data_IF_050549336713
#
_entry.id   IF_050549336713
#
_cell.length_a   1.000
_cell.length_b   1.000
_cell.length_c   1.000
_cell.angle_alpha   90.00
_cell.angle_beta   90.00
_cell.angle_gamma   90.00
#
_symmetry.space_group_name_H-M   'P 1'
#
loop_
_entity.id
_entity.type
_entity.pdbx_description
1 polymer ?
#
# COMPACT_ATOMS: atom_id res chain seq x y z
N UNK A 1 13.63 -18.22 -15.43
CA UNK A 1 12.47 -18.14 -14.52
C UNK A 1 12.35 -17.82 -13.34
N UNK A 2 11.65 -17.42 -12.55
CA UNK A 2 11.26 -16.59 -11.43
C UNK A 2 10.91 -17.45 -9.85
N UNK A 3 11.52 -17.64 -9.30
CA UNK A 3 11.05 -17.95 -7.98
C UNK A 3 10.09 -17.57 -7.23
N UNK A 4 10.04 -16.11 -7.23
CA UNK A 4 9.26 -15.00 -6.17
C UNK A 4 8.88 -13.59 -7.39
N UNK A 5 8.12 -13.52 -6.50
CA UNK A 5 7.50 -12.31 -7.41
C UNK A 5 6.98 -11.34 -6.28
N UNK A 6 7.26 -10.19 -5.98
CA UNK A 6 6.34 -9.21 -5.87
C UNK A 6 5.06 -8.13 -6.11
N UNK A 7 3.78 -8.66 -6.10
CA UNK A 7 2.50 -8.62 -6.96
C UNK A 7 1.65 -8.86 -5.98
N UNK A 8 0.34 -8.00 -6.56
CA UNK A 8 -0.94 -8.47 -6.17
C UNK A 8 -1.55 -9.56 -6.74
N UNK A 9 -2.22 -10.14 -5.44
CA UNK A 9 -3.16 -11.71 -6.48
C UNK A 9 -4.91 -11.28 -6.63
N UNK A 10 -4.52 -9.74 -7.40
CA UNK A 10 -6.12 -9.62 -7.78
C UNK A 10 -6.41 -9.73 -9.00
N UNK A 11 -7.59 -9.82 -9.72
CA UNK A 11 -7.79 -11.04 -10.35
C UNK A 11 -7.49 -10.14 -11.62
N UNK A 12 -6.98 -11.40 -12.66
CA UNK A 12 -6.03 -10.25 -13.84
C UNK A 12 -7.35 -10.10 -14.91
N UNK A 13 -7.21 -9.00 -15.57
CA UNK A 13 -7.93 -8.36 -16.40
C UNK A 13 -8.04 -9.59 -17.52
N UNK A 14 -9.33 -9.40 -17.95
CA UNK A 14 -9.50 -10.51 -19.14
C UNK A 14 -8.77 -10.71 -20.51
N UNK A 15 -8.10 -9.90 -20.95
CA UNK A 15 -7.09 -9.75 -22.25
C UNK A 15 -5.71 -10.32 -21.43
N UNK A 16 -5.87 -10.46 -20.07
CA UNK A 16 -4.35 -11.57 -19.35
C UNK A 16 -4.72 -12.98 -19.09
N UNK A 17 -6.17 -13.23 -18.92
CA UNK A 17 -6.95 -14.75 -18.98
C UNK A 17 -6.13 -15.44 -19.71
N UNK A 18 -5.57 -15.12 -20.98
CA UNK A 18 -5.50 -16.75 -22.23
C UNK A 18 -4.03 -17.11 -22.19
N UNK A 19 -3.26 -16.73 -21.11
CA UNK A 19 -1.77 -17.45 -21.23
C UNK A 19 -1.18 -18.28 -19.91
N UNK A 20 -2.09 -18.08 -18.56
CA UNK A 20 -1.52 -18.81 -17.91
C UNK A 20 -1.99 -20.24 -17.03
N UNK A 21 -1.95 -21.11 -17.88
CA UNK A 21 -1.91 -22.28 -16.81
C UNK A 21 -0.60 -23.12 -16.35
N UNK A 22 -0.05 -22.54 -15.33
CA UNK A 22 0.79 -22.61 -14.15
C UNK A 22 0.48 -24.10 -13.44
N UNK A 23 0.84 -24.91 -13.35
CA UNK A 23 0.80 -26.61 -12.41
C UNK A 23 1.78 -26.07 -11.91
N UNK A 24 2.32 -25.22 -11.24
CA UNK A 24 3.51 -25.11 -10.44
C UNK A 24 3.21 -24.68 -9.04
N UNK A 25 2.97 -25.40 -7.91
CA UNK A 25 2.13 -24.83 -6.61
C UNK A 25 2.64 -23.04 -6.33
N UNK A 26 1.63 -22.55 -6.08
CA UNK A 26 1.99 -21.15 -5.80
C UNK A 26 1.89 -21.10 -4.31
N UNK A 27 2.62 -20.16 -3.62
CA UNK A 27 2.41 -19.82 -2.25
C UNK A 27 2.53 -17.73 -1.93
N UNK A 28 2.00 -17.85 -0.69
CA UNK A 28 2.19 -16.21 -0.13
C UNK A 28 2.64 -16.53 0.81
N UNK A 29 3.26 -15.31 1.08
CA UNK A 29 4.19 -14.68 2.34
C UNK A 29 4.18 -12.95 2.76
N UNK A 30 4.59 -12.90 3.84
CA UNK A 30 5.02 -11.51 3.65
C UNK A 30 6.31 -10.89 3.23
N UNK A 31 6.27 -9.81 3.27
CA UNK A 31 7.44 -9.36 2.60
C UNK A 31 8.46 -9.64 3.72
N UNK A 32 9.63 -9.70 2.98
CA UNK A 32 10.66 -10.11 3.83
C UNK A 32 11.46 -8.64 5.06
N UNK A 33 11.87 -8.92 6.01
CA UNK A 33 12.06 -8.33 7.07
C UNK A 33 13.74 -7.34 6.37
N UNK A 34 14.27 -6.96 7.65
CA UNK A 34 15.53 -6.49 7.91
C UNK A 34 16.29 -6.22 9.18
N UNK A 35 17.17 -7.18 9.53
CA UNK A 35 17.99 -7.08 10.97
C UNK A 35 18.08 -5.87 10.95
N UNK A 36 19.06 -5.24 10.23
CA UNK A 36 19.60 -3.70 10.04
C UNK A 36 18.29 -2.57 9.97
N UNK A 37 17.95 -1.78 10.90
CA UNK A 37 17.01 -0.96 11.19
C UNK A 37 17.30 0.91 11.15
N UNK A 38 17.02 1.44 10.48
CA UNK A 38 17.71 2.89 10.91
C UNK A 38 17.11 3.18 12.04
N UNK A 39 17.14 3.59 13.20
CA UNK A 39 16.82 4.25 14.56
C UNK A 39 16.71 6.24 14.02
N UNK A 40 15.59 6.31 13.68
CA UNK A 40 15.63 8.03 13.41
C UNK A 40 16.28 9.16 14.58
N UNK A 41 16.16 8.51 16.04
CA UNK A 41 16.26 9.49 17.16
C UNK A 41 17.68 9.62 17.24
N UNK A 42 18.44 8.17 16.72
CA UNK A 42 19.84 8.30 16.77
C UNK A 42 20.51 8.21 15.40
N UNK A 43 20.02 8.81 14.62
CA UNK A 43 20.11 8.92 13.01
C UNK A 43 21.12 7.65 12.88
N UNK A 44 20.96 6.78 12.92
CA UNK A 44 22.04 5.87 12.81
C UNK A 44 21.55 4.52 12.47
N UNK A 45 22.16 3.52 11.57
CA UNK A 45 21.70 2.15 11.58
C UNK A 45 22.36 1.18 12.95
N UNK A 46 21.48 0.12 13.11
CA UNK A 46 21.24 -0.37 14.30
C UNK A 46 21.23 -1.98 13.71
N UNK A 47 22.04 -2.86 13.95
CA UNK A 47 21.63 -4.36 14.12
C UNK A 47 20.53 -4.52 14.63
N UNK A 48 19.45 -5.03 14.60
CA UNK A 48 18.49 -5.84 15.84
C UNK A 48 18.73 -7.47 16.16
N UNK A 49 18.33 -7.94 16.99
CA UNK A 49 18.51 -9.49 17.23
C UNK A 49 17.23 -9.88 16.46
N UNK A 50 16.12 -9.60 16.28
CA UNK A 50 14.88 -10.44 15.60
C UNK A 50 15.49 -9.54 13.66
N UNK A 51 14.27 -10.26 13.31
CA UNK A 51 13.79 -9.55 12.01
C UNK A 51 12.83 -8.51 12.14
N UNK A 52 13.07 -7.49 12.19
CA UNK A 52 11.84 -6.36 11.77
C UNK A 52 11.01 -6.37 11.01
N UNK A 53 10.17 -6.05 10.09
CA UNK A 53 9.30 -5.96 9.34
C UNK A 53 8.82 -4.26 9.82
N UNK A 54 8.49 -3.79 8.31
CA UNK A 54 7.79 -2.53 8.64
C UNK A 54 6.84 -2.20 7.41
N UNK A 55 5.59 -3.12 7.36
CA UNK A 55 4.66 -2.80 6.41
C UNK A 55 4.31 -1.51 5.90
N UNK A 56 3.95 -0.82 4.44
CA UNK A 56 4.05 0.51 3.98
C UNK A 56 2.51 0.08 3.92
N UNK A 57 1.55 1.22 4.58
CA UNK A 57 -0.11 1.27 4.77
C UNK A 57 0.01 1.93 3.61
N UNK A 58 -1.44 2.19 3.66
CA UNK A 58 -1.50 3.27 3.03
C UNK A 58 -1.69 3.96 1.97
N UNK A 59 -1.30 2.70 0.91
CA UNK A 59 -0.79 2.98 -0.43
C UNK A 59 -1.45 3.26 -1.80
N UNK A 60 -2.56 2.42 -1.59
CA UNK A 60 -3.91 1.91 -2.89
C UNK A 60 -4.90 1.97 -2.46
N UNK A 61 -5.74 2.04 -2.71
CA UNK A 61 -7.47 1.59 -2.58
C UNK A 61 -8.25 2.60 -2.87
N UNK A 62 -10.10 2.29 -2.86
CA UNK A 62 -10.99 3.57 -3.01
C UNK A 62 -11.39 3.86 -1.58
N UNK A 63 -11.59 5.18 -2.24
CA UNK A 63 -12.42 5.72 -0.74
C UNK A 63 -13.50 6.37 -1.30
N UNK A 64 -14.68 6.17 -1.23
CA UNK A 64 -16.00 6.93 -0.80
C UNK A 64 -16.06 8.24 -0.02
N UNK A 65 -16.37 9.45 -0.17
CA UNK A 65 -16.16 10.34 0.41
C UNK A 65 -17.45 11.47 0.10
N UNK A 66 -17.98 11.99 1.13
CA UNK A 66 -19.52 13.04 0.59
C UNK A 66 -18.76 14.58 0.74
N UNK A 67 -18.86 15.59 0.14
CA UNK A 67 -18.61 17.03 0.09
C UNK A 67 -19.50 17.36 1.11
N UNK A 68 -19.31 18.66 1.63
CA UNK A 68 -20.04 19.69 2.74
C UNK A 68 -20.99 19.88 1.77
N UNK A 69 -21.09 20.30 0.67
CA UNK A 69 -22.46 21.03 -0.26
C UNK A 69 -23.43 19.94 -0.31
N UNK A 70 -22.99 18.43 0.01
CA UNK A 70 -24.25 17.44 -0.66
C UNK A 70 -25.38 18.00 -0.20
N UNK A 71 -26.74 18.06 -1.19
CA UNK A 71 -27.81 18.25 -0.86
C UNK A 71 -28.44 17.47 -0.71
N UNK A 72 -28.54 15.80 -0.68
CA UNK A 72 -29.38 14.94 -0.21
C UNK A 72 -28.29 14.15 0.87
N UNK A 73 -28.25 14.60 1.90
CA UNK A 73 -26.69 14.26 3.05
C UNK A 73 -27.38 12.78 3.74
N UNK A 74 -28.77 12.64 3.82
CA UNK A 74 -29.02 11.05 4.54
C UNK A 74 -29.13 10.72 3.52
N UNK A 75 -29.52 10.18 2.18
CA UNK A 75 -29.18 9.13 0.94
C UNK A 75 -27.92 8.93 0.83
N UNK A 76 -27.38 9.84 0.63
CA UNK A 76 -26.15 9.95 0.16
C UNK A 76 -24.85 9.40 1.47
N UNK A 77 -25.27 9.37 2.50
CA UNK A 77 -24.67 8.76 3.52
C UNK A 77 -24.79 6.94 3.34
N UNK A 78 -25.74 7.14 3.36
CA UNK A 78 -26.94 5.75 3.11
C UNK A 78 -26.11 4.85 1.83
N UNK A 79 -26.25 5.77 1.05
CA UNK A 79 -24.99 5.01 -0.23
C UNK A 79 -23.63 4.47 0.46
N UNK A 80 -22.86 5.50 0.75
CA UNK A 80 -21.55 5.76 1.28
C UNK A 80 -21.21 4.10 2.06
N UNK A 81 -22.19 4.42 3.28
CA UNK A 81 -21.98 3.05 4.10
C UNK A 81 -22.58 2.06 3.47
N UNK A 82 -23.39 1.83 2.44
CA UNK A 82 -23.90 0.24 1.71
C UNK A 82 -22.44 0.12 1.15
N UNK A 83 -22.08 1.00 0.48
CA UNK A 83 -20.73 0.60 -0.36
C UNK A 83 -19.35 0.04 0.36
N UNK A 84 -19.46 0.04 1.58
CA UNK A 84 -19.09 -0.13 2.78
C UNK A 84 -19.15 -1.38 3.76
N UNK A 85 -20.27 -1.75 3.08
CA UNK A 85 -20.91 -2.94 4.06
C UNK A 85 -20.39 -4.10 3.90
N UNK A 86 -20.78 -4.87 4.24
CA UNK A 86 -20.43 -6.53 4.15
C UNK A 86 -20.60 -7.38 2.96
N UNK A 87 -21.97 -6.56 2.58
CA UNK A 87 -22.65 -7.29 1.41
C UNK A 87 -22.04 -6.92 0.14
N UNK A 88 -22.09 -5.29 0.09
CA UNK A 88 -21.22 -4.32 -1.34
C UNK A 88 -20.24 -4.67 -0.87
N UNK A 89 -19.60 -4.83 0.02
CA UNK A 89 -17.92 -5.10 -0.01
C UNK A 89 -17.69 -6.56 -0.56
N UNK A 90 -18.18 -7.19 -0.28
CA UNK A 90 -17.85 -8.56 -0.73
C UNK A 90 -18.13 -8.68 -2.60
N UNK A 91 -18.77 -7.89 -3.25
CA UNK A 91 -19.59 -8.03 -4.54
C UNK A 91 -18.65 -6.72 -5.30
N UNK A 92 -18.46 -5.56 -5.26
CA UNK A 92 -18.35 -4.71 -5.68
C UNK A 92 -16.88 -4.32 -5.72
N UNK A 93 -16.08 -4.85 -4.29
CA UNK A 93 -14.84 -4.28 -3.75
C UNK A 93 -14.05 -5.23 -4.61
N UNK A 94 -14.43 -6.56 -4.27
CA UNK A 94 -13.27 -7.97 -4.37
C UNK A 94 -13.57 -8.06 -5.92
N UNK A 95 -14.54 -7.40 -7.04
CA UNK A 95 -14.49 -7.51 -8.11
C UNK A 95 -13.40 -6.52 -9.31
N UNK A 96 -12.88 -5.40 -7.81
CA UNK A 96 -12.13 -4.37 -8.75
C UNK A 96 -11.11 -4.76 -7.72
N UNK A 97 -9.58 -4.71 -9.29
CA UNK A 97 -8.38 -4.70 -8.97
C UNK A 97 -7.49 -3.85 -7.86
N UNK A 98 -8.27 -2.50 -7.99
CA UNK A 98 -7.89 -1.68 -6.81
C UNK A 98 -8.38 -1.56 -6.03
N UNK A 99 -8.92 -2.84 -4.98
CA UNK A 99 -9.55 -2.65 -4.04
C UNK A 99 -8.75 -4.38 -3.49
N UNK A 100 -8.99 -4.21 -2.04
CA UNK A 100 -8.14 -5.57 -1.15
C UNK A 100 -8.95 -5.65 -0.05
N UNK A 101 -8.84 -6.76 0.60
CA UNK A 101 -9.83 -7.11 2.10
C UNK A 101 -9.71 -5.75 2.76
N UNK A 102 -10.71 -5.32 3.45
CA UNK A 102 -10.72 -4.12 4.09
C UNK A 102 -11.54 -4.39 5.33
N UNK A 103 -11.82 -5.78 5.95
CA UNK A 103 -12.02 -6.42 6.66
C UNK A 103 -11.60 -7.50 7.62
N UNK A 104 -11.55 -7.38 9.10
CA UNK A 104 -10.90 -8.75 9.24
C UNK A 104 -12.61 -9.90 8.89
N UNK A 105 -13.06 -9.61 8.83
CA UNK A 105 -14.56 -10.84 8.72
C UNK A 105 -14.24 -11.28 7.12
N UNK A 106 -13.96 -10.67 6.16
CA UNK A 106 -13.30 -11.22 4.80
C UNK A 106 -12.37 -11.76 4.32
N UNK A 107 -11.48 -11.30 5.55
CA UNK A 107 -10.00 -12.56 6.07
C UNK A 107 -10.33 -13.74 5.85
N UNK A 108 -11.31 -14.52 6.68
CA UNK A 108 -12.31 -15.42 6.84
C UNK A 108 -13.24 -16.00 5.63
N UNK A 109 -13.43 -15.12 4.77
CA UNK A 109 -13.44 -15.36 3.23
C UNK A 109 -12.85 -15.08 2.27
N UNK A 110 -11.88 -15.15 2.43
CA UNK A 110 -10.61 -14.22 1.26
C UNK A 110 -11.17 -15.03 -0.27
N UNK A 111 -11.93 -15.90 -0.43
CA UNK A 111 -11.78 -16.27 -1.87
C UNK A 111 -12.35 -15.26 -3.00
N UNK A 112 -13.36 -14.08 -2.56
CA UNK A 112 -14.01 -13.28 -4.13
C UNK A 112 -12.43 -12.50 -4.17
N UNK A 113 -11.56 -12.24 -3.39
CA UNK A 113 -10.32 -11.34 -3.34
C UNK A 113 -9.11 -11.88 -4.34
N UNK A 114 -8.86 -13.36 -4.56
CA UNK A 114 -8.05 -13.88 -5.17
C UNK A 114 -8.68 -14.93 -6.31
N UNK A 115 -7.71 -14.39 -7.47
CA UNK A 115 -8.02 -15.19 -8.60
C UNK A 115 -8.08 -16.77 -8.19
N UNK A 116 -9.23 -17.34 -8.96
CA UNK A 116 -9.52 -19.09 -8.93
C UNK A 116 -8.45 -19.85 -8.92
N UNK A 117 -7.59 -19.49 -10.07
CA UNK A 117 -6.18 -20.34 -10.58
C UNK A 117 -5.05 -20.46 -9.36
N UNK A 118 -5.10 -19.61 -7.92
CA UNK A 118 -4.09 -19.93 -6.74
C UNK A 118 -4.52 -20.95 -6.12
N UNK A 119 -5.77 -21.00 -6.15
CA UNK A 119 -6.51 -22.17 -5.34
C UNK A 119 -6.57 -21.96 -3.83
N UNK A 120 -7.15 -22.62 -2.80
CA UNK A 120 -7.30 -22.47 -1.22
C UNK A 120 -5.91 -22.34 -0.86
N UNK A 121 -4.97 -22.84 -0.22
CA UNK A 121 -3.56 -23.01 0.04
C UNK A 121 -3.35 -21.15 0.22
N UNK A 122 -3.25 -20.97 -1.10
CA UNK A 122 -2.77 -19.87 -1.52
C UNK A 122 -3.67 -18.58 -0.80
N UNK A 123 -4.74 -19.01 -0.91
CA UNK A 123 -6.15 -17.55 0.21
C UNK A 123 -5.78 -17.29 1.06
N UNK A 124 -5.35 -18.86 2.16
CA UNK A 124 -5.31 -18.57 3.29
C UNK A 124 -3.98 -18.54 4.08
N UNK A 125 -3.05 -18.39 2.87
CA UNK A 125 -1.63 -17.99 3.43
C UNK A 125 -1.56 -16.46 2.84
N UNK A 126 -2.48 -16.09 1.71
CA UNK A 126 -2.69 -14.47 1.84
C UNK A 126 -3.38 -14.17 2.86
N UNK A 127 -4.43 -14.57 3.67
CA UNK A 127 -5.14 -13.94 4.24
C UNK A 127 -4.30 -14.15 5.85
N UNK A 128 -3.67 -14.82 5.68
CA UNK A 128 -2.78 -15.02 6.86
C UNK A 128 -1.68 -13.98 6.88
N UNK A 129 -0.75 -13.55 5.93
CA UNK A 129 -0.21 -12.51 5.36
C UNK A 129 -0.37 -11.44 5.83
N UNK A 130 -2.17 -10.90 5.43
CA UNK A 130 -2.45 -9.44 5.64
C UNK A 130 -3.00 -9.28 6.69
N UNK A 131 -3.30 -10.56 7.77
CA UNK A 131 -3.83 -10.32 8.99
C UNK A 131 -2.47 -9.99 9.92
N UNK A 132 -1.11 -10.73 9.63
CA UNK A 132 0.32 -10.51 9.98
C UNK A 132 0.67 -8.97 10.27
N UNK A 133 0.53 -8.84 8.67
CA UNK A 133 0.82 -7.17 8.78
C UNK A 133 -0.09 -6.26 9.37
N UNK A 134 -1.39 -6.12 9.23
CA UNK A 134 -1.94 -5.30 9.98
C UNK A 134 -1.64 -5.27 11.44
N UNK A 135 -1.49 -6.59 12.50
CA UNK A 135 -0.90 -6.75 13.55
C UNK A 135 0.75 -5.81 13.64
N UNK A 136 1.48 -5.96 12.79
CA UNK A 136 2.72 -5.63 12.75
C UNK A 136 2.60 -3.79 13.64
N UNK A 137 3.78 -4.40 14.40
CA UNK A 137 4.03 -2.86 15.45
C UNK A 137 4.65 -1.91 15.10
N UNK A 138 5.59 -2.10 14.19
CA UNK A 138 5.64 -1.51 13.15
C UNK A 138 5.35 -1.12 11.63
N UNK A 139 4.74 0.17 11.59
CA UNK A 139 4.41 0.03 9.74
C UNK A 139 4.83 1.82 9.74
N UNK A 140 4.93 2.19 8.34
CA UNK A 140 4.84 3.64 7.76
C UNK A 140 3.75 3.40 6.51
N UNK A 141 3.13 4.74 7.29
CA UNK A 141 1.65 5.20 6.03
C UNK A 141 2.49 6.39 5.15
N UNK A 142 2.09 5.34 4.24
CA UNK A 142 2.10 6.70 2.74
C UNK A 142 1.62 7.88 3.41
N UNK A 143 2.63 8.96 2.56
CA UNK A 143 2.11 10.22 2.99
C UNK A 143 0.96 10.69 2.29
N UNK A 144 -0.42 11.30 2.88
CA UNK A 144 -1.34 11.43 2.42
C UNK A 144 -1.26 13.17 2.00
N UNK A 145 -0.41 13.51 1.48
CA UNK A 145 -0.02 15.03 1.50
C UNK A 145 -0.48 15.35 -0.59
N UNK A 146 -0.56 16.91 -0.98
CA UNK A 146 -0.80 17.62 -2.14
C UNK A 146 0.67 17.21 -2.74
N UNK A 147 0.51 17.15 -3.98
CA UNK A 147 1.25 16.54 -5.30
C UNK A 147 1.77 15.19 -4.70
N UNK A 148 1.27 14.80 -3.65
CA UNK A 148 2.55 13.02 -3.56
C UNK A 148 2.82 12.59 -4.40
N UNK A 149 2.09 12.31 -5.59
CA UNK A 149 3.02 11.90 -7.18
C UNK A 149 4.29 12.33 -7.35
N UNK A 150 4.17 13.64 -7.13
CA UNK A 150 5.53 14.29 -7.93
C UNK A 150 6.88 13.39 -6.65
N UNK A 151 6.43 13.49 -5.32
CA UNK A 151 7.11 13.18 -4.37
C UNK A 151 7.76 11.42 -4.65
N UNK A 152 6.34 10.90 -5.07
CA UNK A 152 7.06 9.24 -5.87
C UNK A 152 7.71 9.17 -6.34
N UNK A 153 7.32 10.36 -8.32
CA UNK A 153 8.18 10.14 -8.86
C UNK A 153 9.99 10.51 -8.29
N UNK A 154 9.79 11.41 -7.92
CA UNK A 154 11.60 11.72 -7.78
C UNK A 154 12.00 10.58 -6.71
N UNK A 155 11.46 9.51 -6.13
CA UNK A 155 11.94 8.23 -5.57
C UNK A 155 12.19 7.45 -6.61
N UNK A 156 10.86 7.07 -7.28
CA UNK A 156 11.21 6.31 -8.60
C UNK A 156 12.21 6.23 -9.35
N UNK A 157 12.77 7.64 -10.12
CA UNK A 157 13.61 8.11 -10.50
C UNK A 157 15.21 8.06 -9.95
N UNK A 158 15.41 8.10 -8.64
CA UNK A 158 16.02 7.87 -7.98
C UNK A 158 16.62 6.52 -7.97
N UNK A 159 15.38 5.56 -7.28
CA UNK A 159 15.61 3.69 -7.48
C UNK A 159 15.93 3.49 -8.59
N UNK A 160 15.33 3.96 -9.60
CA UNK A 160 16.22 3.58 -10.92
C UNK A 160 17.12 3.86 -11.48
N UNK A 161 18.09 4.75 -11.17
CA UNK A 161 19.29 5.25 -11.21
C UNK A 161 19.97 4.38 -10.77
N UNK A 162 20.06 4.15 -9.41
CA UNK A 162 20.36 3.30 -8.41
C UNK A 162 20.71 2.02 -8.75
N UNK A 163 19.22 1.37 -9.21
CA UNK A 163 19.42 -0.16 -9.93
C UNK A 163 19.85 -0.07 -11.49
N UNK A 164 19.96 1.03 -12.12
CA UNK A 164 20.66 0.94 -13.46
C UNK A 164 22.23 1.33 -13.11
N UNK A 165 22.94 1.39 -12.10
CA UNK A 165 24.18 1.67 -11.51
C UNK A 165 24.82 3.29 -11.99
N UNK A 166 23.47 3.81 -12.72
CA UNK A 166 24.33 5.61 -12.58
C UNK A 166 24.67 6.00 -11.53
N UNK A 167 24.27 6.12 -10.38
CA UNK A 167 24.18 6.50 -8.96
C UNK A 167 24.49 5.63 -8.17
N UNK A 168 25.07 5.74 -6.99
CA UNK A 168 25.23 4.68 -5.54
C UNK A 168 24.21 5.33 -4.94
N UNK A 169 23.85 3.99 -4.15
CA UNK A 169 21.98 3.88 -3.43
C UNK A 169 21.89 5.01 -2.42
N UNK A 170 23.02 5.88 -1.90
CA UNK A 170 23.49 6.76 -0.66
C UNK A 170 23.32 8.04 -1.80
N UNK A 171 24.17 8.42 -3.02
CA UNK A 171 24.08 9.37 -3.75
C UNK A 171 22.18 9.47 -4.52
N UNK A 172 21.87 8.78 -4.75
CA UNK A 172 20.50 8.32 -5.42
C UNK A 172 19.34 9.01 -4.53
N UNK A 173 18.81 8.27 -3.36
CA UNK A 173 18.46 8.59 -2.47
C UNK A 173 18.71 10.22 -2.06
N UNK A 174 19.76 10.70 -1.75
CA UNK A 174 19.87 12.18 -1.49
C UNK A 174 19.66 12.85 -2.47
N UNK A 175 19.51 12.70 -4.36
CA UNK A 175 18.93 12.99 -4.91
C UNK A 175 17.41 13.34 -5.08
N UNK A 176 17.12 12.62 -4.13
CA UNK A 176 15.60 12.52 -4.28
C UNK A 176 15.40 12.94 -2.67
N UNK A 177 15.72 13.22 -1.57
CA UNK A 177 15.68 14.19 -0.41
C UNK A 177 15.26 15.32 -1.14
N UNK A 178 16.54 15.91 -1.99
CA UNK A 178 16.71 16.78 -2.50
C UNK A 178 15.96 17.84 -3.77
N UNK A 179 15.37 16.96 -3.96
CA UNK A 179 13.94 16.92 -4.75
C UNK A 179 12.67 16.94 -3.87
N UNK A 180 12.56 16.27 -2.98
CA UNK A 180 11.35 16.38 -1.63
C UNK A 180 11.63 17.88 -1.12
N UNK A 181 13.06 18.09 -0.69
CA UNK A 181 12.59 19.56 -0.24
C UNK A 181 12.30 20.65 -0.99
N UNK A 182 12.36 20.67 -2.50
CA UNK A 182 12.25 21.58 -3.64
C UNK A 182 10.66 21.81 -3.72
N UNK A 183 10.49 20.44 -3.72
CA UNK A 183 8.83 20.07 -3.98
C UNK A 183 8.30 21.15 -2.68
N UNK A 184 8.89 20.86 -1.77
CA UNK A 184 7.59 21.21 -0.13
C UNK A 184 8.08 22.60 0.07
N UNK A 185 9.29 23.09 -0.47
CA UNK A 185 9.07 25.16 -0.75
C UNK A 185 8.74 25.66 -1.72
N UNK A 186 8.12 24.90 -3.14
CA UNK A 186 7.13 25.33 -4.33
C UNK A 186 5.96 25.76 -3.48
N UNK A 187 5.42 24.07 -2.42
CA UNK A 187 4.41 24.56 -2.12
C UNK A 187 4.02 24.84 -0.93
N UNK A 188 5.13 25.02 -0.08
CA UNK A 188 5.23 25.82 1.32
C UNK A 188 5.02 24.88 2.38
N UNK A 189 5.81 24.71 3.60
CA UNK A 189 6.42 24.13 3.81
C UNK A 189 5.22 23.73 5.23
N UNK A 190 4.52 25.04 5.71
CA UNK A 190 3.87 25.03 6.57
C UNK A 190 2.82 24.76 6.03
N UNK A 191 2.12 24.41 4.65
CA UNK A 191 0.87 24.27 3.96
C UNK A 191 1.41 22.73 4.11
N UNK A 192 2.36 22.25 3.82
CA UNK A 192 2.37 20.64 3.64
C UNK A 192 2.27 20.35 5.30
N UNK A 193 3.24 20.77 5.82
CA UNK A 193 2.71 20.01 7.32
C UNK A 193 1.45 20.34 8.14
N UNK A 194 0.37 21.40 7.82
CA UNK A 194 -0.69 20.82 8.48
C UNK A 194 -1.16 20.28 7.42
N UNK A 195 -1.30 19.80 5.78
CA UNK A 195 -1.81 19.19 5.56
C UNK A 195 -1.39 17.41 5.82
N UNK A 196 -0.22 17.67 6.13
CA UNK A 196 0.32 15.87 6.65
C UNK A 196 -0.16 15.88 8.10
N UNK A 197 -0.24 16.64 8.85
CA UNK A 197 -1.10 16.22 10.06
C UNK A 197 -2.79 16.15 10.16
N UNK A 198 -3.16 17.15 9.04
CA UNK A 198 -4.64 16.99 9.02
C UNK A 198 -5.18 15.44 8.25
N UNK A 199 -4.08 15.04 7.85
CA UNK A 199 -3.88 13.42 7.21
C UNK A 199 -3.82 12.67 8.40
N UNK A 200 -3.42 12.93 9.34
CA UNK A 200 -3.27 11.73 10.39
C UNK A 200 -4.36 11.84 11.42
N UNK A 201 -5.53 13.20 11.25
CA UNK A 201 -6.37 13.27 12.49
C UNK A 201 -5.50 14.32 13.57
N UNK A 202 -4.17 14.61 13.47
CA UNK A 202 -3.92 15.39 14.29
C UNK A 202 -4.69 17.19 13.74
N UNK A 203 -5.33 17.24 15.40
CA UNK A 203 -5.61 18.82 15.15
C UNK A 203 -4.13 19.29 15.26
N UNK A 204 -4.24 20.74 14.65
CA UNK A 204 -3.41 21.42 15.31
C UNK A 204 -2.91 22.66 16.60
#
# INVERSE_FOLDING_TARGET
ECALAITWPAHAEAADAVRATTSVPLGCARLPGSRAVYEREAQQWKMRYAVERVPLVGIAGRVAALTTSVRHSRSARDAVDWLTSQEAGGLIAAESMACAPQRYSQLDSIAPWIDRRYGDKFGAEYAAAIREENLSRLWLYSPRIPVRDAYLAALDEAVQAAAAGQASPSAALAAAAAKWESITDQLGREQQRRAYLASLGVRP
#
